data_IF_061514155979
#
_entry.id   IF_061514155979
#
_cell.length_a   1.000
_cell.length_b   1.000
_cell.length_c   1.000
_cell.angle_alpha   90.00
_cell.angle_beta   90.00
_cell.angle_gamma   90.00
#
_symmetry.space_group_name_H-M   'P 1'
#
loop_
_entity.id
_entity.type
_entity.pdbx_description
1 polymer ?
#
# COMPACT_ATOMS: atom_id res chain seq x y z
N UNK A 1 14.91 43.85 -8.60
CA UNK A 1 16.68 43.93 -7.96
C UNK A 1 17.34 43.31 -9.10
N UNK A 2 18.58 44.34 -9.20
CA UNK A 2 19.77 44.21 -9.72
C UNK A 2 20.92 43.00 -8.98
N UNK A 3 20.71 42.07 -10.15
CA UNK A 3 21.78 40.93 -9.18
C UNK A 3 23.25 41.55 -9.14
N UNK A 4 23.29 41.27 -8.15
CA UNK A 4 24.88 42.02 -7.41
C UNK A 4 26.00 40.89 -8.16
N UNK A 5 26.44 41.39 -8.97
CA UNK A 5 27.55 40.13 -9.78
C UNK A 5 28.99 39.91 -8.38
N UNK A 6 29.06 38.82 -7.90
CA UNK A 6 29.82 38.42 -7.54
C UNK A 6 30.97 38.54 -8.30
N UNK A 7 32.20 38.72 -7.67
CA UNK A 7 33.39 38.62 -8.41
C UNK A 7 34.21 37.33 -7.40
N UNK A 8 34.92 36.66 -8.25
CA UNK A 8 35.34 36.08 -7.68
C UNK A 8 36.61 35.60 -8.19
N UNK A 9 37.63 35.52 -7.18
CA UNK A 9 39.69 35.61 -7.47
C UNK A 9 39.77 34.17 -7.17
N UNK A 10 40.77 33.39 -8.14
CA UNK A 10 41.24 32.02 -8.37
C UNK A 10 42.51 32.56 -8.36
N UNK A 11 43.39 31.62 -7.85
CA UNK A 11 44.54 31.54 -8.08
C UNK A 11 45.00 30.07 -8.57
N UNK A 12 45.90 30.35 -10.14
CA UNK A 12 46.45 29.11 -10.71
C UNK A 12 47.54 29.48 -10.93
N UNK A 13 48.30 28.23 -11.27
CA UNK A 13 49.67 28.20 -11.57
C UNK A 13 49.71 28.92 -12.70
N UNK A 14 50.67 29.71 -13.02
CA UNK A 14 51.02 30.28 -14.42
C UNK A 14 51.04 29.74 -15.92
N UNK A 15 51.64 28.29 -16.04
CA UNK A 15 51.71 27.53 -16.45
C UNK A 15 50.35 27.05 -17.34
N UNK A 16 49.31 26.90 -16.87
CA UNK A 16 47.85 26.35 -16.16
C UNK A 16 47.10 27.74 -16.51
N UNK A 17 47.12 28.57 -15.96
CA UNK A 17 46.92 29.77 -16.53
C UNK A 17 47.20 30.22 -18.34
N UNK A 18 48.61 30.35 -18.44
CA UNK A 18 48.95 30.46 -19.98
C UNK A 18 47.92 29.28 -20.85
N UNK A 19 48.05 28.61 -20.65
CA UNK A 19 47.96 27.23 -21.27
C UNK A 19 46.22 27.29 -21.72
N UNK A 20 45.62 27.96 -20.36
CA UNK A 20 44.02 28.42 -20.81
C UNK A 20 44.12 29.41 -21.64
N UNK A 21 44.53 30.36 -21.36
CA UNK A 21 44.31 31.68 -22.20
C UNK A 21 45.35 31.37 -23.54
N UNK A 22 45.36 30.73 -24.13
CA UNK A 22 46.24 30.14 -25.46
C UNK A 22 44.91 29.07 -25.76
N UNK A 23 43.85 28.85 -25.30
CA UNK A 23 43.09 27.76 -26.14
C UNK A 23 41.61 28.61 -25.76
N UNK A 24 41.33 29.63 -25.04
CA UNK A 24 39.88 29.80 -24.55
C UNK A 24 40.45 31.53 -24.67
N UNK A 25 39.02 31.96 -25.67
CA UNK A 25 39.48 33.94 -25.56
C UNK A 25 38.76 34.16 -24.62
N UNK A 26 37.91 34.02 -23.96
CA UNK A 26 37.06 33.93 -22.57
C UNK A 26 37.36 33.03 -21.73
N UNK A 27 38.58 32.96 -20.98
CA UNK A 27 39.07 32.05 -19.62
C UNK A 27 37.43 32.27 -18.52
N UNK A 28 36.65 33.38 -18.56
CA UNK A 28 35.62 33.95 -17.46
C UNK A 28 34.44 32.98 -17.68
N UNK A 29 34.17 33.31 -18.78
CA UNK A 29 32.83 32.71 -19.69
C UNK A 29 33.39 31.23 -19.44
N UNK A 30 34.12 30.38 -19.60
CA UNK A 30 34.53 28.85 -19.73
C UNK A 30 34.46 28.51 -18.45
N UNK A 31 34.84 29.40 -17.20
CA UNK A 31 34.90 28.70 -15.64
C UNK A 31 33.25 28.73 -15.54
N UNK A 32 32.48 29.92 -15.81
CA UNK A 32 31.10 29.76 -15.38
C UNK A 32 30.25 28.58 -16.43
N UNK A 33 30.65 28.32 -17.05
CA UNK A 33 30.12 27.38 -18.00
C UNK A 33 30.46 25.49 -17.17
N UNK A 34 31.77 25.89 -16.92
CA UNK A 34 31.86 24.65 -16.32
C UNK A 34 31.24 24.58 -14.90
N UNK A 35 31.68 25.32 -14.02
CA UNK A 35 31.01 25.52 -12.88
C UNK A 35 29.40 25.03 -12.94
N UNK A 36 28.59 25.70 -14.22
CA UNK A 36 27.28 25.54 -14.21
C UNK A 36 27.07 24.26 -14.32
N UNK A 37 27.78 23.61 -15.09
CA UNK A 37 27.38 21.81 -15.67
C UNK A 37 27.73 21.63 -14.63
N UNK A 38 28.77 21.42 -13.51
CA UNK A 38 28.68 20.31 -12.62
C UNK A 38 28.21 21.01 -10.95
N UNK A 39 27.57 21.97 -10.70
CA UNK A 39 26.70 22.57 -10.08
C UNK A 39 24.99 21.93 -10.43
N UNK A 40 24.53 21.79 -12.15
CA UNK A 40 23.16 21.25 -12.26
C UNK A 40 23.09 19.66 -12.13
N UNK A 41 24.30 18.96 -12.58
CA UNK A 41 24.06 17.43 -12.86
C UNK A 41 24.34 16.99 -11.38
N UNK A 42 24.61 17.61 -10.92
CA UNK A 42 24.51 16.65 -9.01
C UNK A 42 23.18 17.06 -8.58
N UNK A 43 22.67 18.08 -8.57
CA UNK A 43 21.39 18.26 -7.94
C UNK A 43 20.03 17.92 -8.54
N UNK A 44 20.00 17.73 -9.70
CA UNK A 44 18.88 17.00 -10.08
C UNK A 44 19.07 15.10 -10.09
N UNK A 45 20.35 14.55 -9.92
CA UNK A 45 20.17 13.49 -9.61
C UNK A 45 20.12 13.32 -8.32
N UNK A 46 20.28 14.00 -7.23
CA UNK A 46 20.24 13.90 -5.91
C UNK A 46 18.54 13.97 -5.92
N UNK A 47 18.16 14.79 -6.21
CA UNK A 47 16.41 15.15 -5.96
C UNK A 47 15.81 14.06 -6.61
N UNK A 48 16.07 13.37 -7.97
CA UNK A 48 15.39 12.23 -7.91
C UNK A 48 15.65 10.99 -7.85
N UNK A 49 16.98 10.76 -7.03
CA UNK A 49 17.09 9.37 -5.78
C UNK A 49 16.52 9.82 -4.94
N UNK A 50 16.44 10.89 -4.15
CA UNK A 50 15.27 11.20 -2.66
C UNK A 50 13.80 10.89 -3.43
N UNK A 51 13.16 11.47 -4.52
CA UNK A 51 12.06 11.34 -4.82
C UNK A 51 11.51 9.91 -5.32
N UNK A 52 12.83 9.08 -5.52
CA UNK A 52 12.84 7.55 -5.71
C UNK A 52 12.46 6.87 -4.46
N UNK A 53 13.30 7.23 -3.54
CA UNK A 53 13.53 6.44 -1.79
C UNK A 53 11.62 7.09 -1.65
N UNK A 54 11.32 8.35 -1.96
CA UNK A 54 10.13 8.75 -1.22
C UNK A 54 8.92 7.09 -1.87
N UNK A 55 8.84 7.35 -3.47
CA UNK A 55 7.82 6.35 -3.89
C UNK A 55 8.19 5.11 -3.88
N UNK A 56 9.30 4.37 -3.14
CA UNK A 56 9.47 2.80 -2.53
C UNK A 56 9.06 3.13 -1.19
N UNK A 57 8.75 3.98 -0.41
CA UNK A 57 8.22 4.07 0.75
C UNK A 57 6.58 4.15 0.64
N UNK A 58 6.26 4.43 -0.25
CA UNK A 58 4.58 4.73 -0.29
C UNK A 58 4.72 3.25 -0.59
N UNK A 59 5.28 2.75 -1.94
CA UNK A 59 4.74 1.60 -2.71
C UNK A 59 4.81 0.47 -1.56
N UNK A 60 5.83 0.20 -0.65
CA UNK A 60 5.65 -0.67 0.60
C UNK A 60 4.45 -0.25 1.73
N UNK A 61 3.59 0.61 1.32
CA UNK A 61 2.95 0.96 2.22
C UNK A 61 1.37 0.68 1.88
N UNK A 62 1.68 0.65 0.16
CA UNK A 62 0.62 0.16 -0.50
C UNK A 62 0.65 -1.49 -0.70
N UNK A 63 1.78 -1.99 -0.56
CA UNK A 63 1.66 -3.38 -0.90
C UNK A 63 0.83 -3.77 0.38
N UNK A 64 1.13 -3.67 1.86
CA UNK A 64 1.32 -4.01 3.13
C UNK A 64 -0.64 -4.03 3.08
N UNK A 65 -1.29 -2.72 2.57
CA UNK A 65 -2.37 -2.66 2.07
C UNK A 65 -2.86 -3.36 1.61
N UNK A 66 -2.66 -3.76 0.30
CA UNK A 66 -3.25 -5.05 -0.23
C UNK A 66 -3.39 -6.56 0.32
N UNK A 67 -2.11 -6.76 1.15
CA UNK A 67 -1.98 -7.81 1.90
C UNK A 67 -3.03 -7.65 3.08
N UNK A 68 -3.44 -6.78 3.48
CA UNK A 68 -4.20 -6.86 4.38
C UNK A 68 -6.16 -7.09 4.11
N UNK A 69 -5.83 -6.60 2.88
CA UNK A 69 -6.98 -6.39 2.09
C UNK A 69 -7.19 -7.94 1.50
N UNK A 70 -6.53 -8.68 1.12
CA UNK A 70 -6.70 -10.46 1.10
C UNK A 70 -6.68 -11.09 1.88
N UNK A 71 -6.05 -10.54 3.09
CA UNK A 71 -6.45 -11.87 4.15
C UNK A 71 -7.85 -11.69 4.58
N UNK A 72 -8.33 -10.39 4.36
CA UNK A 72 -9.71 -9.73 4.74
C UNK A 72 -10.84 -10.93 3.67
N UNK A 73 -9.85 -10.77 2.46
CA UNK A 73 -11.41 -11.34 1.67
C UNK A 73 -11.60 -12.84 1.90
N UNK A 74 -10.27 -13.51 2.55
CA UNK A 74 -9.91 -15.04 2.76
C UNK A 74 -11.00 -15.13 3.95
N UNK A 75 -10.56 -14.44 4.80
CA UNK A 75 -11.61 -14.41 5.94
C UNK A 75 -13.20 -14.27 5.61
N UNK A 76 -13.27 -13.59 4.82
CA UNK A 76 -14.85 -13.46 4.69
C UNK A 76 -15.40 -14.74 3.25
N UNK A 77 -14.38 -15.45 2.69
CA UNK A 77 -14.91 -16.49 1.93
C UNK A 77 -14.98 -17.60 2.99
N UNK A 78 -13.97 -18.04 4.02
CA UNK A 78 -13.70 -19.03 4.64
C UNK A 78 -15.27 -18.40 5.77
N UNK A 79 -15.50 -17.90 6.30
CA UNK A 79 -17.22 -17.18 6.94
C UNK A 79 -18.00 -17.71 5.96
N UNK A 80 -18.04 -17.35 5.02
CA UNK A 80 -19.60 -17.47 4.03
C UNK A 80 -19.25 -19.30 3.97
N UNK A 81 -18.24 -19.88 3.15
CA UNK A 81 -18.51 -21.49 3.75
C UNK A 81 -18.96 -21.81 4.68
N UNK A 82 -18.27 -21.59 5.77
CA UNK A 82 -18.87 -21.59 6.92
C UNK A 82 -20.38 -21.65 7.68
N UNK A 83 -20.93 -20.83 6.91
CA UNK A 83 -22.73 -20.12 6.74
C UNK A 83 -22.97 -21.71 6.44
N UNK A 84 -22.88 -21.96 4.80
CA UNK A 84 -23.33 -22.67 4.06
C UNK A 84 -23.35 -24.05 4.80
N UNK A 85 -22.61 -24.05 5.31
CA UNK A 85 -21.94 -25.48 6.01
C UNK A 85 -23.11 -25.67 7.41
N UNK A 86 -23.32 -24.81 8.25
CA UNK A 86 -24.13 -24.85 8.94
C UNK A 86 -25.91 -24.64 8.68
N UNK A 87 -26.16 -24.20 7.08
CA UNK A 87 -27.54 -24.09 6.58
C UNK A 87 -27.76 -25.49 6.19
N UNK A 88 -26.77 -26.18 5.53
CA UNK A 88 -26.68 -27.47 5.09
C UNK A 88 -27.05 -28.29 6.04
N UNK A 89 -26.56 -28.17 7.54
CA UNK A 89 -26.41 -28.90 9.00
C UNK A 89 -27.99 -28.53 9.28
N UNK A 90 -28.43 -27.78 8.96
CA UNK A 90 -29.56 -27.19 9.73
C UNK A 90 -30.90 -28.09 8.85
N UNK A 91 -30.90 -27.93 7.61
CA UNK A 91 -31.81 -28.45 7.15
C UNK A 91 -31.77 -30.18 6.98
N UNK A 92 -30.82 -30.76 6.78
CA UNK A 92 -30.56 -32.06 7.42
C UNK A 92 -31.47 -32.56 9.00
N UNK A 93 -30.87 -31.30 9.35
CA UNK A 93 -31.82 -31.58 11.12
C UNK A 93 -33.39 -31.25 11.17
N UNK A 94 -33.57 -30.47 10.28
CA UNK A 94 -34.95 -29.86 10.23
C UNK A 94 -35.89 -31.00 9.29
N UNK A 95 -35.17 -31.69 8.32
CA UNK A 95 -35.38 -32.71 7.29
C UNK A 95 -36.19 -34.39 8.40
N UNK A 96 -35.42 -34.37 9.58
CA UNK A 96 -35.60 -35.82 10.57
C UNK A 96 -36.51 -34.91 11.72
N UNK A 97 -36.35 -33.34 12.15
CA UNK A 97 -37.36 -33.35 13.31
C UNK A 97 -38.15 -32.24 13.16
N UNK A 98 -38.20 -31.98 11.80
CA UNK A 98 -39.34 -30.72 11.42
C UNK A 98 -38.92 -29.63 12.19
N UNK A 99 -38.01 -29.07 12.99
CA UNK A 99 -38.07 -28.25 13.84
C UNK A 99 -36.56 -28.14 14.40
N UNK A 100 -35.82 -26.66 14.32
CA UNK A 100 -34.40 -26.40 14.77
C UNK A 100 -34.19 -25.25 15.76
N UNK A 101 -33.68 -26.41 16.93
CA UNK A 101 -33.48 -25.36 18.29
C UNK A 101 -32.22 -24.13 17.77
N UNK A 102 -32.85 -22.73 18.43
CA UNK A 102 -31.62 -21.94 18.14
C UNK A 102 -30.36 -21.96 19.11
N UNK A 103 -30.47 -22.51 20.05
CA UNK A 103 -29.02 -23.19 21.04
C UNK A 103 -28.04 -23.85 20.05
N UNK A 104 -28.75 -24.71 19.64
CA UNK A 104 -27.75 -25.82 19.05
C UNK A 104 -27.39 -25.13 17.32
N UNK A 105 -28.36 -23.93 16.72
CA UNK A 105 -27.44 -23.41 15.75
C UNK A 105 -26.47 -22.41 16.16
N UNK A 106 -26.58 -21.64 17.55
CA UNK A 106 -25.69 -20.68 18.01
C UNK A 106 -24.34 -21.94 18.47
N UNK A 107 -24.60 -22.87 18.85
CA UNK A 107 -23.40 -23.91 18.91
C UNK A 107 -22.66 -24.00 17.71
N UNK A 108 -23.39 -24.67 16.99
CA UNK A 108 -22.69 -24.97 15.32
C UNK A 108 -22.09 -24.10 14.85
N UNK A 109 -23.03 -22.05 14.71
CA UNK A 109 -22.16 -21.44 14.75
C UNK A 109 -20.46 -21.49 15.06
N UNK A 110 -21.04 -20.92 16.57
CA UNK A 110 -19.78 -20.96 17.28
C UNK A 110 -18.40 -21.91 16.71
N UNK A 111 -18.90 -23.39 16.80
CA UNK A 111 -17.89 -24.53 16.48
C UNK A 111 -17.66 -24.20 15.47
N UNK A 112 -18.02 -23.35 14.08
CA UNK A 112 -17.95 -23.53 12.68
C UNK A 112 -17.54 -21.76 12.38
N UNK A 113 -17.05 -21.34 13.74
CA UNK A 113 -16.80 -19.35 13.77
C UNK A 113 -17.32 -18.54 12.56
N UNK A 114 -18.78 -19.25 12.24
CA UNK A 114 -19.17 -18.09 11.45
C UNK A 114 -20.74 -17.06 12.34
N UNK A 115 -20.95 -16.28 11.50
CA UNK A 115 -21.88 -15.18 11.90
C UNK A 115 -23.13 -15.85 12.50
N UNK A 116 -23.89 -15.86 13.86
CA UNK A 116 -25.09 -16.14 14.17
C UNK A 116 -26.16 -15.85 13.64
N UNK A 117 -26.08 -14.53 13.74
CA UNK A 117 -27.23 -13.85 13.44
C UNK A 117 -27.54 -13.46 12.00
N UNK A 118 -26.47 -14.12 10.96
CA UNK A 118 -26.50 -14.03 9.57
C UNK A 118 -26.88 -15.58 9.20
N UNK A 119 -26.66 -16.80 9.67
CA UNK A 119 -27.56 -17.98 9.59
C UNK A 119 -28.74 -18.00 10.14
N UNK A 120 -29.70 -17.09 11.16
CA UNK A 120 -30.61 -17.00 11.68
C UNK A 120 -31.46 -15.94 10.69
N UNK A 121 -31.19 -15.28 10.65
CA UNK A 121 -32.09 -14.32 9.07
C UNK A 121 -31.92 -15.49 8.00
N UNK A 122 -31.19 -16.27 7.27
CA UNK A 122 -31.24 -17.44 6.11
C UNK A 122 -32.17 -18.12 6.84
N UNK A 123 -32.09 -18.86 8.13
CA UNK A 123 -33.09 -19.75 8.23
C UNK A 123 -34.43 -19.32 8.21
N UNK A 124 -34.94 -18.40 8.66
CA UNK A 124 -36.26 -17.48 8.58
C UNK A 124 -36.18 -17.17 7.58
N UNK A 125 -35.55 -16.55 6.59
CA UNK A 125 -36.43 -16.54 5.17
C UNK A 125 -36.57 -17.93 4.51
N UNK A 126 -36.21 -18.79 4.78
CA UNK A 126 -36.22 -20.27 3.98
C UNK A 126 -37.55 -20.96 4.84
N UNK A 127 -38.73 -20.43 5.08
CA UNK A 127 -39.44 -20.77 5.99
C UNK A 127 -39.39 -22.16 6.99
N UNK A 128 -37.98 -21.66 7.69
CA UNK A 128 -37.33 -23.13 8.44
C UNK A 128 -38.10 -22.72 10.01
N UNK A 129 -38.67 -23.83 10.67
CA UNK A 129 -39.21 -23.56 12.15
C UNK A 129 -38.31 -23.20 13.17
N UNK A 130 -37.82 -22.86 13.63
CA UNK A 130 -36.92 -22.32 14.56
C UNK A 130 -37.45 -22.33 15.92
N UNK A 131 -37.17 -22.61 17.22
CA UNK A 131 -37.59 -22.68 18.47
C UNK A 131 -36.25 -22.36 19.41
N UNK A 132 -36.61 -21.20 19.65
CA UNK A 132 -35.57 -20.85 21.31
C UNK A 132 -36.25 -22.03 21.91
N UNK A 133 -34.96 -22.71 22.71
CA UNK A 133 -35.33 -23.52 24.28
C UNK A 133 -34.90 -23.07 25.41
N UNK A 134 -35.64 -22.61 26.12
CA UNK A 134 -35.56 -21.44 27.48
C UNK A 134 -34.59 -22.61 28.59
#
# INVERSE_FOLDING_TARGET
MAATKKKITITIDCDLYDSAKSKYDNISGRVNELLSMDLYGSDEKSELIDRLHELKLEEKSITKRICELEKEEVIIHESKSNIEIVLAWAKEIYERKGVIGLNQVKMECTRRNCNYEEVVKILENEDIATVNFA
#
